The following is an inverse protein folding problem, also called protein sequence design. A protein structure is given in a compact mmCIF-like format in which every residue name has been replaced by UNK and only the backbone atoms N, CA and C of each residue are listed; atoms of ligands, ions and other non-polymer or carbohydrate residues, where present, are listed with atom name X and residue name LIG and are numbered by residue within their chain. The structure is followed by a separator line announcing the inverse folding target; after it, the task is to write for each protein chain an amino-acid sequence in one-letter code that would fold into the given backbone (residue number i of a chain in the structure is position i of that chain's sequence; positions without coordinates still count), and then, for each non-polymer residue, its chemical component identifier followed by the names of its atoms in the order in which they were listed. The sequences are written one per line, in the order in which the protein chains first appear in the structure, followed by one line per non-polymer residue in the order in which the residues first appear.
data_IF_637331783161
#
_entry.id   IF_637331783161
#
_cell.length_a   1.000
_cell.length_b   1.000
_cell.length_c   1.000
_cell.angle_alpha   90.00
_cell.angle_beta   90.00
_cell.angle_gamma   90.00
#
_symmetry.space_group_name_H-M   'P 1'
#
loop_
_entity.id
_entity.type
_entity.pdbx_description
1 polymer ?
#
# COMPACT_ATOMS: atom_id res chain seq x y z
N UNK A 1 4.45 1.81 3.97
CA UNK A 1 3.80 0.73 2.94
C UNK A 1 5.07 0.67 2.18
N UNK A 2 5.11 -0.38 1.42
CA UNK A 2 6.74 -0.60 0.81
C UNK A 2 6.90 0.59 0.14
N UNK A 3 5.52 1.08 -0.81
CA UNK A 3 5.78 2.31 -2.42
C UNK A 3 5.71 3.22 -1.58
N UNK A 4 6.37 3.63 -0.43
CA UNK A 4 6.94 4.73 -0.21
C UNK A 4 8.01 4.76 0.86
N UNK A 5 8.32 4.02 1.22
CA UNK A 5 9.72 3.66 2.16
C UNK A 5 10.51 2.80 1.93
N UNK A 6 9.92 1.91 1.22
CA UNK A 6 11.00 0.62 0.53
C UNK A 6 12.08 0.64 -0.21
N UNK A 7 12.50 1.87 -0.58
CA UNK A 7 13.69 2.45 -1.27
C UNK A 7 14.61 2.55 -0.15
N UNK A 8 16.03 2.26 -0.38
CA UNK A 8 17.09 2.28 0.14
C UNK A 8 17.14 3.21 0.77
N UNK A 9 17.12 4.26 0.06
CA UNK A 9 17.74 6.05 1.01
C UNK A 9 16.39 6.22 1.76
N UNK A 10 15.25 5.56 1.71
CA UNK A 10 14.31 6.23 3.10
C UNK A 10 13.85 4.93 4.42
N UNK A 11 14.51 3.60 3.54
CA UNK A 11 13.84 2.48 4.64
C UNK A 11 14.85 3.00 5.85
N UNK A 12 16.19 2.78 5.92
CA UNK A 12 17.02 3.21 7.00
C UNK A 12 16.74 4.52 7.83
N UNK A 13 16.43 5.70 6.97
CA UNK A 13 16.04 6.94 7.68
C UNK A 13 15.43 6.72 8.25
N UNK A 14 13.81 6.05 7.95
CA UNK A 14 12.89 5.82 8.46
C UNK A 14 12.80 5.03 9.67
N UNK A 15 13.64 4.10 9.73
CA UNK A 15 13.95 3.55 10.81
C UNK A 15 14.56 4.54 12.14
N UNK A 16 15.01 5.06 11.84
CA UNK A 16 16.26 6.01 12.24
C UNK A 16 14.96 7.02 13.50
N UNK A 17 14.20 7.93 12.48
CA UNK A 17 13.42 9.01 13.13
C UNK A 17 12.27 8.13 13.85
N UNK A 18 11.86 6.82 13.78
CA UNK A 18 11.18 6.09 14.87
C UNK A 18 11.51 6.06 15.82
N UNK A 19 12.81 5.40 15.59
CA UNK A 19 13.81 5.39 17.18
C UNK A 19 13.69 6.77 17.83
N UNK A 20 14.07 7.65 17.35
CA UNK A 20 14.35 8.94 17.83
C UNK A 20 12.42 8.89 18.48
N UNK A 21 11.23 9.32 17.42
CA UNK A 21 9.95 9.44 18.51
C UNK A 21 10.05 8.56 19.56
N UNK A 22 10.32 7.61 19.26
CA UNK A 22 9.86 6.37 20.54
C UNK A 22 10.92 6.63 21.33
N UNK A 23 11.66 7.46 21.74
CA UNK A 23 12.30 7.89 22.74
C UNK A 23 12.08 9.59 23.17
N UNK A 24 11.48 10.05 22.46
CA UNK A 24 11.46 11.50 23.03
C UNK A 24 9.79 11.83 24.26
N UNK A 25 10.20 13.12 24.59
CA UNK A 25 9.32 13.63 25.76
C UNK A 25 8.78 12.24 26.51
N UNK A 26 10.33 11.92 26.90
CA UNK A 26 10.61 10.48 28.05
C UNK A 26 9.64 9.44 27.48
N UNK A 27 9.57 9.11 26.61
CA UNK A 27 9.33 7.77 26.12
C UNK A 27 10.52 6.79 26.28
N UNK A 28 10.31 5.16 26.28
CA UNK A 28 11.17 4.47 25.53
C UNK A 28 10.86 3.43 24.55
N UNK A 29 11.79 2.61 23.76
CA UNK A 29 11.13 1.89 22.95
C UNK A 29 9.93 0.46 23.61
N UNK A 30 10.59 0.62 24.81
CA UNK A 30 9.01 -0.50 25.85
C UNK A 30 8.18 -0.02 25.59
N UNK A 31 7.58 1.29 25.38
CA UNK A 31 6.35 1.93 25.29
C UNK A 31 5.87 1.26 24.03
N UNK A 32 6.38 0.97 23.16
CA UNK A 32 6.46 0.45 21.56
C UNK A 32 6.05 -1.42 21.90
N UNK A 33 4.92 -1.94 21.41
CA UNK A 33 4.70 -2.85 21.01
C UNK A 33 5.06 -3.51 19.67
N UNK A 34 4.60 -2.45 18.48
CA UNK A 34 4.93 -2.50 17.21
C UNK A 34 4.83 -1.72 16.31
N UNK A 35 4.71 -2.27 14.66
CA UNK A 35 4.30 -1.42 13.67
C UNK A 35 3.31 -1.92 12.73
N UNK A 36 2.54 -0.50 12.33
CA UNK A 36 1.97 -1.16 10.86
C UNK A 36 2.35 -0.72 9.91
N UNK A 37 1.91 -1.54 8.90
CA UNK A 37 2.26 -0.96 7.44
C UNK A 37 0.75 -1.28 6.75
N UNK A 38 0.78 -0.29 5.86
CA UNK A 38 -0.14 -0.38 4.65
C UNK A 38 -1.69 0.31 4.99
N UNK A 39 -1.56 1.24 6.32
CA UNK A 39 -2.65 1.80 6.81
C UNK A 39 -3.28 2.88 5.93
N UNK A 40 -4.84 2.74 5.72
CA UNK A 40 -5.65 3.27 4.50
C UNK A 40 -5.06 3.06 3.61
N UNK A 41 -3.92 2.17 2.49
CA UNK A 41 -3.56 1.97 1.46
C UNK A 41 -4.19 0.82 0.92
N UNK A 42 -3.44 0.33 -0.27
CA UNK A 42 -3.50 -0.44 -1.35
C UNK A 42 -2.22 -1.23 -2.00
N UNK A 43 -1.18 -1.64 -1.45
CA UNK A 43 -0.41 -2.00 -1.65
C UNK A 43 -0.63 -3.61 -1.32
N UNK A 44 -0.10 -4.51 -2.44
CA UNK A 44 -0.77 -5.99 -2.42
C UNK A 44 0.16 -6.31 -0.96
N UNK A 45 -0.70 -7.42 -0.55
CA UNK A 45 -0.33 -8.10 0.55
C UNK A 45 1.13 -8.85 0.09
N UNK A 46 1.00 -10.04 -0.63
CA UNK A 46 1.67 -10.48 -1.43
C UNK A 46 1.58 -10.33 -2.90
N UNK A 47 3.32 -10.41 -3.92
CA UNK A 47 2.72 -10.34 -4.93
C UNK A 47 4.11 -12.14 -5.25
N UNK A 48 2.95 -13.07 -5.94
CA UNK A 48 3.84 -13.85 -6.62
C UNK A 48 3.96 -14.53 -7.45
N UNK A 49 3.31 -13.51 -8.87
CA UNK A 49 3.62 -13.62 -9.98
C UNK A 49 5.08 -13.66 -10.37
N UNK A 50 5.46 -12.72 -9.96
CA UNK A 50 6.78 -12.44 -10.21
C UNK A 50 8.04 -11.82 -9.22
N UNK A 51 9.47 -12.18 -9.41
CA UNK A 51 10.22 -11.33 -8.11
C UNK A 51 10.96 -10.19 -8.62
N UNK A 52 11.43 -9.51 -7.36
CA UNK A 52 12.52 -8.59 -7.23
C UNK A 52 14.17 -9.32 -8.39
N UNK A 53 14.08 -10.88 -8.01
CA UNK A 53 15.46 -10.70 -8.58
C UNK A 53 15.26 -11.32 -9.98
N UNK A 54 14.28 -11.51 -10.88
CA UNK A 54 13.60 -11.88 -11.91
C UNK A 54 14.72 -10.84 -13.23
N UNK A 55 14.79 -11.31 -13.92
CA UNK A 55 15.23 -10.69 -15.16
C UNK A 55 14.69 -10.72 -16.39
N UNK A 56 14.13 -10.35 -16.99
CA UNK A 56 13.59 -10.07 -18.13
C UNK A 56 14.42 -9.35 -19.80
N UNK A 57 14.67 -9.73 -20.70
CA UNK A 57 15.10 -8.83 -21.82
C UNK A 57 16.30 -8.01 -21.50
N UNK A 58 17.08 -9.39 -20.39
CA UNK A 58 18.12 -8.39 -20.21
C UNK A 58 18.30 -7.87 -18.77
N UNK A 59 17.28 -6.95 -18.00
CA UNK A 59 16.68 -6.04 -17.30
C UNK A 59 16.21 -6.41 -15.91
N UNK A 60 16.91 -6.04 -14.98
CA UNK A 60 16.09 -6.46 -13.78
C UNK A 60 14.75 -5.78 -13.40
N UNK A 61 13.72 -6.37 -12.94
CA UNK A 61 12.28 -6.46 -13.08
C UNK A 61 12.73 -4.84 -11.79
N UNK A 62 13.69 -4.40 -10.96
CA UNK A 62 13.61 -3.20 -10.34
C UNK A 62 13.71 -1.96 -11.02
N UNK A 63 14.05 -2.05 -12.49
CA UNK A 63 14.24 -1.44 -13.86
C UNK A 63 13.16 -0.97 -14.12
N UNK A 64 11.95 -1.86 -14.09
CA UNK A 64 10.51 -1.45 -14.47
C UNK A 64 9.75 -0.09 -14.00
N UNK A 65 9.08 0.76 -14.51
CA UNK A 65 8.28 1.85 -13.95
C UNK A 65 7.63 1.84 -12.73
N UNK A 66 6.99 0.55 -12.63
CA UNK A 66 5.95 0.12 -11.59
C UNK A 66 7.22 -0.16 -10.07
N UNK A 67 8.39 -0.94 -10.26
CA UNK A 67 9.11 -1.06 -8.92
C UNK A 67 10.26 -0.22 -9.17
N UNK A 68 10.56 0.69 -9.87
CA UNK A 68 11.12 1.76 -10.15
C UNK A 68 12.76 1.51 -9.01
N UNK A 69 13.04 0.69 -8.99
CA UNK A 69 14.91 0.59 -7.67
C UNK A 69 13.90 0.24 -6.35
N UNK A 70 12.89 -0.12 -6.15
CA UNK A 70 12.50 -0.20 -4.95
C UNK A 70 13.14 -1.85 -4.46
N UNK A 71 13.47 -1.87 -3.02
CA UNK A 71 13.43 -3.35 -2.64
C UNK A 71 12.40 -4.29 -2.69
N UNK A 72 11.20 -4.26 -2.50
CA UNK A 72 10.08 -4.91 -2.04
C UNK A 72 8.96 -4.86 -3.26
N UNK A 73 7.72 -5.55 -3.37
CA UNK A 73 7.01 -5.69 -4.23
C UNK A 73 5.77 -5.76 -3.59
N UNK A 74 5.59 -5.91 -2.27
CA UNK A 74 4.80 -6.07 -1.34
C UNK A 74 4.71 -6.07 -0.05
N UNK A 75 3.64 -5.46 0.47
CA UNK A 75 3.90 -5.76 2.54
C UNK A 75 4.48 -6.65 3.28
N UNK A 76 4.39 -7.61 3.05
CA UNK A 76 4.58 -8.81 3.84
C UNK A 76 6.20 -8.75 4.00
N UNK A 77 6.74 -8.89 2.54
CA UNK A 77 8.34 -9.19 2.33
C UNK A 77 8.72 -7.49 2.88
N UNK A 78 8.27 -7.08 3.00
CA UNK A 78 8.48 -5.10 3.21
C UNK A 78 8.06 -5.30 4.96
N UNK A 79 7.25 -5.58 5.59
CA UNK A 79 7.11 -5.53 6.75
C UNK A 79 8.25 -6.51 7.41
N UNK A 80 8.07 -7.62 7.05
CA UNK A 80 9.57 -8.42 7.69
C UNK A 80 10.68 -7.92 7.72
N UNK A 81 10.76 -7.21 6.62
CA UNK A 81 12.48 -6.95 6.56
C UNK A 81 12.62 -5.05 7.57
N UNK A 82 11.24 -4.35 7.63
CA UNK A 82 11.47 -3.64 8.23
C UNK A 82 11.20 -3.92 9.72
N UNK A 83 10.71 -5.04 10.16
CA UNK A 83 10.80 -5.21 11.25
C UNK A 83 12.27 -5.76 11.69
N UNK A 84 13.27 -6.49 10.57
CA UNK A 84 14.34 -6.77 11.18
C UNK A 84 15.41 -5.17 11.26
N UNK A 85 15.19 -4.27 9.93
CA UNK A 85 15.71 -2.56 10.41
C UNK A 85 15.16 -2.04 11.69
N UNK A 86 13.90 -2.35 12.22
CA UNK A 86 13.50 -1.28 13.69
C UNK A 86 14.09 -2.11 14.65
N UNK A 87 14.53 -3.10 14.70
CA UNK A 87 15.19 -3.98 15.66
C UNK A 87 17.07 -3.52 15.45
N UNK A 88 17.48 -3.70 14.44
CA UNK A 88 18.76 -3.21 13.87
C UNK A 88 18.94 -1.84 14.10
N UNK A 89 17.97 -1.06 14.32
CA UNK A 89 17.71 0.46 15.00
C UNK A 89 17.83 0.68 16.48
N UNK A 90 17.24 -0.50 17.62
CA UNK A 90 17.26 -0.88 18.84
C UNK A 90 16.35 -0.52 19.20
N UNK A 91 14.96 -0.93 18.54
CA UNK A 91 13.73 -1.48 19.25
C UNK A 91 14.04 -3.08 20.18
N UNK A 92 13.22 -3.42 20.53
CA UNK A 92 12.85 -4.37 21.01
C UNK A 92 12.64 -5.58 20.00
N UNK A 93 13.40 -6.73 20.70
CA UNK A 93 13.15 -8.28 19.19
C UNK A 93 11.97 -8.60 19.45
N UNK A 94 11.06 -8.65 20.16
CA UNK A 94 9.85 -8.97 20.43
C UNK A 94 8.57 -8.16 19.53
N UNK A 95 9.40 -7.26 19.51
CA UNK A 95 7.96 -6.59 18.63
C UNK A 95 7.53 -6.94 17.58
N UNK A 96 5.95 -6.74 16.88
CA UNK A 96 5.46 -7.01 15.78
C UNK A 96 5.14 -6.62 14.72
N UNK A 97 4.68 -6.62 14.31
CA UNK A 97 3.85 -5.57 12.55
C UNK A 97 2.62 -6.42 12.48
N UNK A 98 2.13 -5.63 12.13
CA UNK A 98 0.57 -5.43 11.45
C UNK A 98 0.62 -5.21 9.94
N UNK A 99 -0.36 -5.63 9.09
CA UNK A 99 -0.75 -5.28 7.37
C UNK A 99 -1.77 -4.70 7.67
N UNK A 100 -2.29 -3.46 7.15
CA UNK A 100 -4.24 -2.95 6.91
C UNK A 100 -3.88 -3.67 5.73
N UNK A 101 -5.12 -4.89 5.69
CA UNK A 101 -5.05 -5.58 4.75
C UNK A 101 -7.08 -5.15 4.02
N UNK A 102 -7.38 -3.75 4.84
CA UNK A 102 -8.80 -3.68 4.60
C UNK A 102 -9.27 -3.53 2.72
N UNK A 103 -8.16 -2.93 2.05
CA UNK A 103 -8.78 -2.63 0.75
C UNK A 103 -7.56 -3.36 -0.05
N UNK A 104 -6.79 -4.09 -0.07
CA UNK A 104 -5.58 -4.43 -1.05
C UNK A 104 -5.50 -5.65 -1.73
N UNK A 105 -6.90 -6.39 -1.49
CA UNK A 105 -7.14 -7.61 -2.43
C UNK A 105 -6.78 -7.66 -4.07
N UNK A 106 -7.28 -6.55 -4.56
CA UNK A 106 -6.89 -6.87 -6.38
C UNK A 106 -7.70 -8.04 -6.84
N UNK A 107 -8.95 -8.34 -6.27
CA UNK A 107 -9.47 -9.76 -6.95
C UNK A 107 -10.37 -9.03 -8.47
N UNK A 108 -11.16 -9.77 -8.54
CA UNK A 108 -12.46 -9.44 -9.42
C UNK A 108 -11.51 -9.99 -10.90
N UNK A 109 -12.04 -9.95 -12.19
CA UNK A 109 -12.17 -10.37 -13.24
C UNK A 109 -10.89 -10.39 -13.84
N UNK A 110 -10.42 -8.83 -13.65
CA UNK A 110 -8.80 -8.11 -14.06
C UNK A 110 -7.70 -8.99 -13.15
N UNK A 111 -7.67 -9.40 -12.19
CA UNK A 111 -6.51 -9.86 -11.10
C UNK A 111 -5.81 -11.06 -11.99
N UNK A 112 -4.08 -10.88 -12.66
CA UNK A 112 -3.26 -11.47 -13.09
C UNK A 112 -3.81 -12.82 -12.47
N UNK A 113 -3.73 -14.04 -13.43
CA UNK A 113 -3.06 -14.90 -13.05
C UNK A 113 -1.35 -15.82 -12.91
N UNK A 114 -0.99 -14.92 -13.76
CA UNK A 114 0.55 -15.54 -13.61
C UNK A 114 1.21 -13.92 -13.64
N UNK A 115 2.64 -14.08 -14.10
CA UNK A 115 3.61 -13.33 -15.16
C UNK A 115 2.94 -12.32 -15.80
N UNK A 116 3.39 -11.48 -16.68
CA UNK A 116 3.21 -10.86 -17.82
C UNK A 116 4.05 -11.56 -18.96
N UNK A 117 3.93 -10.87 -20.42
CA UNK A 117 4.84 -11.27 -21.48
C UNK A 117 6.18 -10.92 -20.56
N UNK A 118 7.26 -11.43 -21.41
CA UNK A 118 8.59 -11.43 -21.53
C UNK A 118 9.53 -10.67 -22.37
N UNK A 119 8.48 -9.72 -22.67
CA UNK A 119 8.79 -8.92 -24.09
C UNK A 119 9.80 -7.54 -23.66
N UNK A 120 9.22 -6.88 -22.37
CA UNK A 120 10.25 -5.78 -22.02
C UNK A 120 9.77 -6.30 -20.03
N UNK A 121 10.90 -5.31 -19.39
CA UNK A 121 10.65 -5.59 -17.87
C UNK A 121 8.70 -4.79 -17.62
N UNK A 122 9.07 -3.98 -18.79
CA UNK A 122 7.61 -2.80 -17.74
C UNK A 122 6.42 -3.79 -18.24
N UNK A 123 6.68 -4.85 -19.64
CA UNK A 123 5.28 -5.64 -19.70
C UNK A 123 5.21 -6.99 -18.65
N UNK A 124 6.41 -7.39 -18.26
CA UNK A 124 6.36 -8.43 -17.37
C UNK A 124 5.61 -8.14 -16.43
N UNK A 125 5.68 -7.42 -15.99
CA UNK A 125 5.33 -6.53 -14.49
C UNK A 125 3.92 -5.94 -14.49
N UNK A 126 3.56 -5.42 -15.50
CA UNK A 126 2.52 -4.86 -15.39
C UNK A 126 1.51 -5.78 -15.85
N UNK A 127 1.61 -6.76 -16.78
CA UNK A 127 1.30 -8.26 -17.13
C UNK A 127 0.85 -8.86 -15.31
N UNK A 128 1.77 -8.68 -15.05
CA UNK A 128 1.96 -9.72 -13.37
C UNK A 128 1.33 -9.46 -12.51
N UNK A 129 1.10 -7.96 -12.06
CA UNK A 129 1.13 -7.30 -10.64
C UNK A 129 -0.26 -7.33 -10.36
N UNK A 130 -0.34 -7.58 -9.26
CA UNK A 130 -1.53 -7.75 -8.58
C UNK A 130 -2.59 -6.25 -7.85
N UNK A 131 -1.39 -5.51 -7.57
CA UNK A 131 -1.69 -4.13 -7.74
C UNK A 131 -1.66 -3.00 -8.73
N UNK A 132 -3.00 -3.08 -9.00
CA UNK A 132 -3.30 -1.95 -10.44
C UNK A 132 -3.38 -0.26 -10.70
N UNK A 133 -2.56 -0.31 -9.54
CA UNK A 133 -2.96 1.60 -9.65
C UNK A 133 -1.62 2.20 -11.02
N UNK A 134 -1.94 2.83 -11.41
CA UNK A 134 -0.74 4.11 -12.18
C UNK A 134 0.67 4.13 -11.63
N UNK A 135 0.67 4.28 -9.94
CA UNK A 135 2.20 4.18 -9.28
C UNK A 135 1.45 4.29 -8.31
N UNK A 136 2.64 4.00 -7.10
CA UNK A 136 2.68 3.43 -5.49
C UNK A 136 2.38 4.28 -5.23
N UNK A 137 2.50 5.56 -5.23
CA UNK A 137 2.15 6.94 -4.70
C UNK A 137 0.58 7.27 -4.72
N UNK A 138 -0.46 6.53 -5.55
CA UNK A 138 -1.60 7.07 -5.43
C UNK A 138 -2.53 6.19 -4.36
N UNK A 139 -2.83 7.19 -3.50
CA UNK A 139 -3.29 6.67 -2.63
C UNK A 139 -4.63 7.24 -2.44
N UNK A 140 -5.79 7.95 -2.81
CA UNK A 140 -7.28 8.38 -2.72
C UNK A 140 -7.84 7.90 -3.50
N UNK A 141 -8.90 7.33 -2.86
CA UNK A 141 -10.02 6.37 -3.54
C UNK A 141 -9.73 5.78 -4.53
N UNK A 142 -8.80 4.62 -4.40
CA UNK A 142 -7.93 3.96 -5.99
C UNK A 142 -9.33 3.30 -6.51
N UNK A 143 -9.58 3.68 -7.89
CA UNK A 143 -10.22 2.86 -8.65
C UNK A 143 -9.61 1.30 -9.18
N UNK A 144 -10.56 -0.03 -9.09
CA UNK A 144 -10.45 -1.23 -9.15
C UNK A 144 -9.86 -2.42 -7.53
N UNK A 145 -9.72 -1.22 -6.64
CA UNK A 145 -9.36 -1.41 -5.49
C UNK A 145 -9.77 -2.93 -4.87
N UNK A 146 -9.54 -3.71 -4.32
CA UNK A 146 -10.97 -4.74 -3.28
C UNK A 146 -10.24 -5.19 -2.18
N UNK A 147 -11.44 -5.83 -1.59
CA UNK A 147 -11.28 -6.09 -0.06
C UNK A 147 -10.27 -6.98 0.07
N UNK A 148 -9.32 -7.22 0.70
CA UNK A 148 -8.24 -7.91 1.22
C UNK A 148 -8.17 -9.34 2.10
N UNK A 149 -7.56 -10.15 2.37
CA UNK A 149 -7.45 -11.05 3.29
C UNK A 149 -8.67 -10.51 4.27
N UNK A 150 -9.20 -11.08 5.23
CA UNK A 150 -10.22 -10.85 6.39
C UNK A 150 -9.50 -10.71 7.81
N UNK A 151 -9.37 -9.85 8.70
CA UNK A 151 -8.53 -9.87 9.82
C UNK A 151 -8.30 -11.50 10.88
N UNK A 152 -7.03 -11.13 10.71
CA UNK A 152 -6.57 -12.56 10.72
C UNK A 152 -5.38 -12.31 11.53
N UNK A 153 -4.91 -13.39 12.81
CA UNK A 153 -4.32 -13.34 13.82
C UNK A 153 -3.24 -14.24 13.80
N UNK A 154 -1.74 -13.83 13.92
CA UNK A 154 -0.54 -14.18 13.65
C UNK A 154 -0.52 -15.13 12.05
N UNK A 155 -0.99 -14.50 10.88
CA UNK A 155 -1.09 -14.75 9.55
C UNK A 155 0.53 -15.33 9.39
N UNK A 156 1.40 -14.92 9.50
CA UNK A 156 2.49 -14.43 9.13
C UNK A 156 4.28 -14.75 10.05
N UNK A 157 5.41 -15.30 10.32
CA UNK A 157 6.68 -14.84 10.78
C UNK A 157 6.48 -13.72 11.15
N UNK A 158 6.83 -13.19 12.12
CA UNK A 158 7.01 -11.78 12.04
C UNK A 158 5.72 -10.71 12.51
N UNK A 159 4.70 -11.53 12.17
CA UNK A 159 3.37 -10.41 11.84
C UNK A 159 2.11 -10.77 13.00
N UNK A 160 1.59 -9.90 13.87
CA UNK A 160 0.76 -10.26 14.83
C UNK A 160 -0.48 -10.73 14.45
N UNK A 161 -0.79 -9.71 12.89
CA UNK A 161 -2.24 -9.78 12.47
C UNK A 161 -2.15 -8.86 11.34
N UNK A 162 -3.47 -9.87 10.54
CA UNK A 162 -3.73 -8.54 9.25
C UNK A 162 -5.01 -8.18 9.97
N UNK A 163 -4.93 -6.43 9.65
CA UNK A 163 -6.24 -5.92 10.14
C UNK A 163 -6.65 -4.97 9.06
N UNK A 164 -8.40 -4.79 9.22
CA UNK A 164 -8.76 -3.71 9.20
C UNK A 164 -9.45 -2.52 9.38
N UNK A 165 -7.52 -1.76 8.83
CA UNK A 165 -7.40 -0.54 10.29
C UNK A 165 -8.30 0.69 9.32
N UNK A 166 -8.15 0.92 8.06
CA UNK A 166 -9.45 1.97 7.19
C UNK A 166 -10.67 0.89 7.17
N UNK A 167 -11.85 1.69 7.42
CA UNK A 167 -13.10 1.07 7.03
C UNK A 167 -13.70 0.81 5.81
N UNK A 168 -13.61 -0.26 5.25
CA UNK A 168 -13.81 -0.13 3.66
C UNK A 168 -15.15 0.53 3.52
N UNK A 169 -15.16 1.21 2.88
CA UNK A 169 -16.51 1.87 2.27
C UNK A 169 -16.17 3.48 2.84
N UNK A 170 -15.46 3.64 4.16
CA UNK A 170 -14.71 5.56 4.01
C UNK A 170 -13.78 5.72 2.84
N UNK A 171 -14.44 6.58 2.54
CA UNK A 171 -13.93 7.68 1.77
C UNK A 171 -12.39 8.16 2.12
N UNK A 172 -10.94 8.44 1.20
CA UNK A 172 -10.06 9.00 1.40
C UNK A 172 -10.01 10.25 1.61
N UNK A 173 -10.90 11.04 0.64
CA UNK A 173 -11.04 12.46 0.62
C UNK A 173 -12.04 12.50 -0.32
N UNK A 174 -12.28 14.10 -0.67
CA UNK A 174 -13.59 14.71 -1.59
C UNK A 174 -12.72 14.92 -3.08
N UNK A 175 -13.57 14.32 -4.02
CA UNK A 175 -12.74 14.29 -5.50
C UNK A 175 -13.16 15.78 -5.68
N UNK A 176 -14.00 16.57 -5.42
CA UNK A 176 -13.63 18.41 -5.58
C UNK A 176 -13.95 18.76 -4.39
N UNK A 177 -14.11 20.39 -4.44
CA UNK A 177 -14.60 21.05 -3.57
C UNK A 177 -15.69 20.60 -2.82
N UNK A 178 -15.77 20.70 -1.54
CA UNK A 178 -17.60 20.23 -1.65
C UNK A 178 -17.41 21.10 0.46
N UNK A 179 -18.15 22.23 0.46
CA UNK A 179 -18.45 23.23 1.87
C UNK A 179 -18.20 22.11 2.60
N UNK A 180 -17.80 21.96 3.97
CA UNK A 180 -17.74 21.71 5.80
C UNK A 180 -17.17 22.28 6.30
N UNK A 181 -18.02 22.34 7.98
CA UNK A 181 -17.11 22.32 9.34
C UNK A 181 -16.60 21.96 9.38
N UNK A 182 -15.66 20.49 9.07
CA UNK A 182 -14.94 19.90 9.38
C UNK A 182 -13.20 19.90 9.31
N UNK A 183 -12.93 20.96 8.67
CA UNK A 183 -11.54 21.79 8.33
C UNK A 183 -11.05 20.83 7.30
N UNK A 184 -11.87 19.91 6.44
CA UNK A 184 -11.18 19.11 5.66
C UNK A 184 -11.06 20.17 4.09
N UNK A 185 -10.04 20.23 3.25
CA UNK A 185 -9.85 20.79 2.23
C UNK A 185 -9.79 19.95 1.54
N UNK A 186 -10.29 20.05 -0.25
CA UNK A 186 -9.90 19.96 -1.45
C UNK A 186 -8.30 19.24 -1.84
N UNK A 187 -7.93 17.86 -1.16
CA UNK A 187 -7.11 17.16 -1.94
C UNK A 187 -6.80 16.86 -3.52
N UNK A 188 -6.32 17.11 -4.48
CA UNK A 188 -6.06 17.13 -5.63
C UNK A 188 -5.72 15.27 -6.36
N UNK A 189 -4.66 14.96 -5.15
CA UNK A 189 -4.72 13.41 -5.20
C UNK A 189 -5.98 12.72 -4.92
N UNK A 190 -7.37 13.02 -4.90
CA UNK A 190 -8.69 12.73 -4.93
C UNK A 190 -9.59 12.99 -6.40
N UNK A 191 -9.22 13.80 -7.06
CA UNK A 191 -9.42 14.28 -8.48
C UNK A 191 -8.71 13.30 -9.29
N UNK A 192 -10.03 12.93 -9.86
CA UNK A 192 -9.93 11.96 -10.76
C UNK A 192 -9.24 12.85 -12.29
N UNK A 193 -9.00 14.12 -12.22
CA UNK A 193 -8.44 14.42 -13.68
C UNK A 193 -7.64 15.29 -13.05
N UNK A 194 -6.53 15.28 -11.98
CA UNK A 194 -5.40 15.51 -11.50
C UNK A 194 -4.55 14.80 -12.29
N UNK A 195 -3.18 14.87 -12.65
CA UNK A 195 -2.62 14.75 -13.70
C UNK A 195 -1.42 14.34 -12.93
N UNK A 196 -1.12 14.75 -11.66
CA UNK A 196 -0.59 14.26 -10.75
C UNK A 196 0.34 15.12 -10.27
N UNK A 197 1.78 14.90 -10.19
CA UNK A 197 3.04 15.69 -9.89
C UNK A 197 4.23 14.66 -8.97
N UNK A 198 5.74 15.49 -9.20
CA UNK A 198 6.96 14.41 -9.00
C UNK A 198 6.90 13.28 -8.45
N UNK A 199 5.86 12.84 -7.15
CA UNK A 199 5.47 12.13 -6.17
C UNK A 199 4.92 11.00 -6.45
N UNK A 200 4.08 10.94 -7.00
CA UNK A 200 3.45 10.29 -8.23
C UNK A 200 3.82 9.93 -9.48
N UNK A 201 4.84 10.11 -9.91
CA UNK A 201 5.61 9.97 -11.27
C UNK A 201 4.55 11.09 -12.07
N UNK A 202 3.94 11.71 -12.14
CA UNK A 202 2.78 13.00 -13.08
C UNK A 202 2.29 11.66 -13.61
N UNK A 203 1.46 10.69 -12.57
CA UNK A 203 0.81 9.57 -13.60
C UNK A 203 -0.71 10.61 -13.05
N UNK A 204 -1.85 10.50 -13.71
CA UNK A 204 -3.11 10.20 -13.28
C UNK A 204 -3.59 10.01 -11.78
N UNK A 205 -4.35 10.67 -10.93
CA UNK A 205 -4.65 10.03 -9.26
C UNK A 205 -5.40 8.32 -9.36
N UNK A 206 -5.55 8.04 -10.61
CA UNK A 206 -6.30 7.14 -10.25
C UNK A 206 -7.78 7.22 -9.33
N UNK A 207 -8.25 8.26 -8.62
CA UNK A 207 -9.44 7.97 -7.79
C UNK A 207 -10.88 7.93 -8.84
N UNK A 208 -11.44 7.47 -7.38
CA UNK A 208 -12.50 7.24 -8.00
C UNK A 208 -13.28 8.65 -8.23
N UNK A 209 -14.30 9.17 -9.20
CA UNK A 209 -15.26 10.18 -8.98
C UNK A 209 -16.64 10.36 -8.06
N UNK A 210 -16.97 11.34 -7.67
CA UNK A 210 -17.80 12.04 -7.11
C UNK A 210 -17.37 10.80 -6.02
N UNK A 211 -16.41 11.17 -5.30
CA UNK A 211 -16.08 10.80 -3.95
C UNK A 211 -16.62 11.59 -2.92
N UNK A 212 -17.11 11.78 -2.04
CA UNK A 212 -17.49 12.57 -0.30
C UNK A 212 -16.27 12.75 0.42
N UNK A 213 -16.23 13.68 1.19
CA UNK A 213 -15.46 14.13 2.34
C UNK A 213 -15.00 12.96 2.93
N UNK A 214 -13.42 12.92 3.32
CA UNK A 214 -12.74 11.52 4.03
C UNK A 214 -13.51 11.62 5.33
N UNK A 215 -13.27 9.81 5.34
CA UNK A 215 -14.24 9.50 6.79
C UNK A 215 -15.85 9.39 6.52
N UNK A 216 -17.01 10.08 5.29
CA UNK A 216 -17.96 9.76 5.11
C UNK A 216 -18.35 8.50 3.83
N UNK A 217 -19.37 8.30 4.08
CA UNK A 217 -19.38 6.61 3.71
C UNK A 217 -19.83 7.54 2.02
N UNK A 218 -18.96 6.11 1.38
CA UNK A 218 -18.74 6.22 -0.22
C UNK A 218 -18.99 4.71 -0.55
N UNK A 219 -20.27 4.31 -0.92
CA UNK A 219 -21.35 3.49 -1.26
C UNK A 219 -21.00 3.14 -2.87
N UNK A 220 -20.01 3.90 -4.09
CA UNK A 220 -19.58 3.58 -5.04
C UNK A 220 -18.21 2.72 -4.61
N UNK A 221 -17.33 3.13 -4.35
CA UNK A 221 -16.45 2.06 -3.67
C UNK A 221 -16.34 1.46 -2.97
N UNK A 222 -17.36 1.51 -2.23
CA UNK A 222 -17.36 -0.01 -1.11
C UNK A 222 -18.03 -1.22 -1.94
N UNK A 223 -19.26 -0.81 -2.43
CA UNK A 223 -19.42 -1.72 -3.89
C UNK A 223 -18.27 -2.63 -4.78
N UNK A 224 -17.74 -1.79 -5.25
CA UNK A 224 -16.19 -2.09 -5.85
C UNK A 224 -15.46 -2.86 -5.00
N UNK A 225 -15.34 -2.23 -3.98
CA UNK A 225 -14.17 -2.97 -2.86
C UNK A 225 -14.90 -4.78 -2.65
N UNK A 226 -16.57 -4.89 -2.71
CA UNK A 226 -17.18 -6.26 -2.24
C UNK A 226 -16.95 -6.87 -3.66
N UNK A 227 -17.23 -6.48 -4.95
CA UNK A 227 -16.58 -6.82 -6.20
C UNK A 227 -15.71 -7.45 -6.27
N UNK A 228 -14.75 -6.51 -5.66
CA UNK A 228 -13.22 -7.20 -6.14
C UNK A 228 -12.48 -7.92 -5.15
N UNK A 229 -13.15 -8.48 -4.18
CA UNK A 229 -12.25 -8.76 -2.81
C UNK A 229 -11.42 -10.19 -3.13
N UNK A 230 -10.28 -10.14 -2.82
CA UNK A 230 -9.37 -11.48 -2.77
C UNK A 230 -9.16 -11.45 -1.60
N UNK A 231 -8.90 -13.00 -0.77
CA UNK A 231 -10.32 -14.10 -1.35
C UNK A 231 -11.04 -13.70 -1.81
N UNK A 232 -12.08 -14.17 -2.10
CA UNK A 232 -13.41 -14.01 -2.44
C UNK A 232 -14.22 -14.13 -1.55
N UNK A 233 -15.32 -13.30 -1.61
CA UNK A 233 -16.37 -13.14 -0.23
C UNK A 233 -17.24 -14.73 -0.21
N UNK A 234 -17.48 -15.13 1.19
CA UNK A 234 -18.21 -16.75 0.70
C UNK A 234 -19.89 -15.90 1.07
#
# INVERSE_FOLDING_TARGET
HHGWIGWDDNFGPTAAIMKEAATAEGATVNDVHGFITNTANYSALKENNFTINDTVAGKSVRESKWVDWNRYLDELSYAQAFRSQLVSAGFNSNIGMLIDTSRNGWGGAARPTGPGPKTSVDAYVDGGRYDRRFNGGNWCNQSGAGLGERPQAAPAAGIDAYVWMKPPGESDGASKEIPNTEGKGFDRMCDPTYEGNPRNNYNMSGALPDAPISGHWFSAQFRQLMQNAYPPLS
#
